data_IF_508165778914
#
_entry.id   IF_508165778914
#
_cell.length_a   1.000
_cell.length_b   1.000
_cell.length_c   1.000
_cell.angle_alpha   90.00
_cell.angle_beta   90.00
_cell.angle_gamma   90.00
#
_symmetry.space_group_name_H-M   'P 1'
#
loop_
_entity.id
_entity.type
_entity.pdbx_description
1 polymer ?
#
# COMPACT_ATOMS: atom_id res chain seq x y z
N UNK A 1 3.10 9.18 -15.56
CA UNK A 1 3.79 8.16 -15.45
C UNK A 1 3.66 7.26 -16.14
N UNK A 2 4.76 6.56 -16.39
CA UNK A 2 4.73 5.74 -17.62
C UNK A 2 4.33 4.16 -16.81
N UNK A 3 3.02 3.73 -16.56
CA UNK A 3 2.48 2.58 -15.80
C UNK A 3 2.62 1.51 -16.91
N UNK A 4 3.01 0.57 -16.21
CA UNK A 4 3.33 -0.50 -16.70
C UNK A 4 1.50 -1.36 -17.32
N UNK A 5 1.64 -1.57 -18.34
CA UNK A 5 0.22 -2.06 -18.38
C UNK A 5 0.01 -3.81 -17.84
N UNK A 6 -1.62 -3.79 -17.19
CA UNK A 6 -1.19 -5.03 -16.40
C UNK A 6 -1.01 -6.29 -16.56
N UNK A 7 -1.27 -6.47 -18.01
CA UNK A 7 -0.33 -7.70 -18.21
C UNK A 7 0.28 -7.39 -19.55
N UNK A 8 1.55 -5.96 -18.94
CA UNK A 8 2.82 -6.22 -19.83
C UNK A 8 3.84 -7.02 -20.61
N UNK A 9 3.89 -7.81 -20.06
CA UNK A 9 4.75 -9.38 -20.35
C UNK A 9 4.13 -10.15 -21.02
N UNK A 10 2.74 -10.16 -21.47
CA UNK A 10 1.85 -10.80 -22.81
C UNK A 10 1.55 -10.05 -23.71
N UNK A 11 1.67 -8.78 -23.32
CA UNK A 11 0.93 -7.92 -24.70
C UNK A 11 2.03 -7.68 -25.57
N UNK A 12 1.58 -7.28 -26.94
CA UNK A 12 2.46 -6.98 -28.34
C UNK A 12 3.33 -7.73 -28.26
N UNK A 13 4.23 -7.39 -29.11
CA UNK A 13 5.52 -8.71 -29.13
C UNK A 13 5.46 -9.01 -28.15
N UNK A 14 6.32 -10.22 -28.09
CA UNK A 14 6.94 -11.24 -26.30
C UNK A 14 8.54 -11.02 -27.53
N UNK A 15 9.53 -10.29 -27.32
CA UNK A 15 10.39 -10.61 -27.28
C UNK A 15 11.56 -9.79 -25.77
N UNK A 16 12.32 -11.00 -25.50
CA UNK A 16 13.04 -10.69 -24.54
C UNK A 16 13.33 -9.43 -23.90
N UNK A 17 14.47 -9.07 -24.93
CA UNK A 17 14.64 -8.26 -25.19
C UNK A 17 14.38 -6.48 -25.16
N UNK A 18 13.35 -6.23 -25.50
CA UNK A 18 12.14 -5.32 -25.77
C UNK A 18 11.80 -5.18 -23.93
N UNK A 19 10.83 -6.78 -23.67
CA UNK A 19 10.24 -6.59 -22.59
C UNK A 19 11.70 -6.43 -21.09
N UNK A 20 12.73 -6.72 -21.35
CA UNK A 20 14.10 -6.59 -20.49
C UNK A 20 14.13 -5.13 -20.39
N UNK A 21 14.28 -4.49 -21.38
CA UNK A 21 14.50 -3.16 -21.89
C UNK A 21 13.04 -2.07 -20.87
N UNK A 22 12.04 -2.89 -21.09
CA UNK A 22 10.52 -2.05 -20.53
C UNK A 22 10.64 -2.11 -19.10
N UNK A 23 11.37 -3.49 -18.08
CA UNK A 23 10.89 -3.37 -17.13
C UNK A 23 12.11 -3.15 -16.33
N UNK A 24 13.44 -2.76 -16.90
CA UNK A 24 14.33 -2.21 -16.31
C UNK A 24 13.84 -0.59 -16.70
N UNK A 25 13.50 -0.01 -17.36
CA UNK A 25 13.38 1.13 -17.33
C UNK A 25 12.11 1.87 -16.49
N UNK A 26 10.98 1.22 -16.53
CA UNK A 26 10.26 0.81 -15.19
C UNK A 26 10.44 0.95 -13.76
N UNK A 27 11.80 -0.16 -13.45
CA UNK A 27 12.24 -0.62 -12.23
C UNK A 27 12.95 0.89 -12.31
N UNK A 28 13.81 1.45 -12.86
CA UNK A 28 14.72 2.40 -12.62
C UNK A 28 13.68 3.60 -12.23
N UNK A 29 12.34 3.99 -12.73
CA UNK A 29 11.86 5.29 -12.15
C UNK A 29 11.31 4.64 -10.64
N UNK A 30 10.67 3.66 -10.38
CA UNK A 30 10.84 3.40 -9.09
C UNK A 30 11.70 3.53 -8.16
N UNK A 31 12.92 3.02 -8.03
CA UNK A 31 13.77 3.57 -7.63
C UNK A 31 14.45 4.94 -7.50
N UNK A 32 13.73 5.75 -8.35
CA UNK A 32 13.85 7.28 -8.04
C UNK A 32 13.34 7.64 -7.22
N UNK A 33 11.71 7.13 -7.16
CA UNK A 33 10.96 7.17 -5.90
C UNK A 33 11.34 7.00 -4.74
N UNK A 34 11.73 5.86 -4.34
CA UNK A 34 12.43 5.42 -3.53
C UNK A 34 13.48 5.80 -2.66
N UNK A 35 14.53 6.59 -3.54
CA UNK A 35 15.58 7.53 -3.25
C UNK A 35 14.83 8.71 -2.86
N UNK A 36 13.96 8.73 -3.17
CA UNK A 36 13.38 10.32 -2.74
C UNK A 36 12.11 9.97 -1.34
N UNK A 37 12.37 8.99 -0.90
CA UNK A 37 11.74 8.68 0.48
C UNK A 37 10.13 8.45 0.10
N UNK A 38 9.95 8.13 -1.44
CA UNK A 38 8.02 8.25 -1.17
C UNK A 38 7.81 6.37 -2.03
N UNK A 39 7.12 5.91 -1.42
CA UNK A 39 6.75 4.49 -1.47
C UNK A 39 5.35 4.61 -2.17
N UNK A 40 4.61 5.03 -1.63
CA UNK A 40 3.56 4.73 -2.24
C UNK A 40 2.76 5.78 -3.20
N UNK A 41 2.62 5.90 -4.48
CA UNK A 41 1.32 4.22 -4.72
C UNK A 41 2.67 3.09 -5.69
N UNK A 42 4.12 3.46 -5.61
CA UNK A 42 4.77 3.14 -6.26
C UNK A 42 4.92 1.44 -5.97
N UNK A 43 5.77 1.12 -4.31
CA UNK A 43 5.36 -0.01 -4.06
C UNK A 43 4.45 -1.05 -4.38
N UNK A 44 3.12 -0.35 -4.46
CA UNK A 44 2.24 -1.32 -4.15
C UNK A 44 1.61 -1.21 -5.86
N UNK A 45 2.35 -0.92 -6.58
CA UNK A 45 2.06 -1.25 -8.06
C UNK A 45 3.52 -2.42 -8.57
N UNK A 46 4.43 -2.03 -7.96
CA UNK A 46 5.55 -3.15 -8.08
C UNK A 46 5.06 -4.53 -7.69
N UNK A 47 3.96 -4.53 -6.07
CA UNK A 47 3.90 -5.60 -5.83
C UNK A 47 2.77 -6.20 -7.11
N UNK A 48 1.92 -5.79 -7.85
CA UNK A 48 0.60 -6.05 -8.39
C UNK A 48 1.00 -6.44 -9.53
N UNK A 49 2.10 -5.98 -10.43
CA UNK A 49 2.80 -6.52 -11.37
C UNK A 49 3.80 -7.56 -11.00
N UNK A 50 4.36 -8.04 -10.30
CA UNK A 50 5.28 -8.84 -9.50
C UNK A 50 4.00 -10.11 -9.32
N UNK A 51 2.82 -10.28 -8.82
CA UNK A 51 2.12 -11.34 -8.24
C UNK A 51 1.39 -11.42 -9.75
N UNK A 52 1.14 -10.35 -10.34
CA UNK A 52 -0.02 -11.33 -12.03
C UNK A 52 1.59 -11.83 -12.47
N UNK A 53 2.74 -11.85 -12.56
CA UNK A 53 3.67 -12.40 -13.63
C UNK A 53 4.12 -14.04 -12.79
N UNK A 54 3.93 -14.03 -11.15
CA UNK A 54 3.96 -14.83 -10.73
C UNK A 54 2.59 -15.76 -10.93
N UNK A 55 1.73 -15.39 -10.68
CA UNK A 55 0.28 -16.22 -10.91
C UNK A 55 0.51 -16.65 -12.25
N UNK A 56 0.38 -16.14 -13.30
CA UNK A 56 0.60 -16.12 -14.79
C UNK A 56 1.75 -17.76 -14.27
N UNK A 57 2.88 -17.21 -13.81
CA UNK A 57 3.79 -18.88 -14.22
C UNK A 57 3.25 -20.39 -13.55
N UNK A 58 2.48 -19.95 -12.15
CA UNK A 58 2.46 -20.80 -11.47
C UNK A 58 0.74 -21.43 -12.43
N UNK A 59 -0.28 -21.07 -12.99
CA UNK A 59 -1.47 -21.11 -13.01
C UNK A 59 -1.72 -21.40 -14.74
N UNK A 60 -1.03 -22.47 -14.35
CA UNK A 60 -0.38 -23.19 -16.42
C UNK A 60 -2.13 -23.94 -16.59
N UNK A 61 -3.17 -23.61 -15.71
CA UNK A 61 -4.35 -24.53 -16.35
C UNK A 61 -5.77 -23.96 -15.94
N UNK A 62 -5.18 -22.95 -14.64
CA UNK A 62 -6.89 -22.43 -13.75
C UNK A 62 -6.75 -21.31 -13.54
N UNK A 63 -6.76 -20.07 -14.59
CA UNK A 63 -5.97 -18.86 -14.39
C UNK A 63 -7.23 -17.67 -14.33
N UNK A 64 -8.44 -18.58 -14.00
CA UNK A 64 -9.80 -17.70 -13.22
C UNK A 64 -9.15 -17.15 -11.61
N UNK A 65 -9.44 -18.03 -10.70
CA UNK A 65 -9.40 -18.14 -9.10
C UNK A 65 -8.22 -17.66 -8.52
N UNK A 66 -7.26 -17.35 -9.11
CA UNK A 66 -5.94 -16.62 -8.68
C UNK A 66 -5.17 -15.51 -9.00
N UNK A 67 -5.80 -15.06 -9.52
CA UNK A 67 -5.45 -13.26 -10.24
C UNK A 67 -5.77 -12.42 -9.33
N UNK A 68 -4.81 -10.91 -9.43
CA UNK A 68 -5.24 -9.66 -8.42
C UNK A 68 -6.90 -9.53 -9.25
N UNK A 69 -7.68 -9.38 -8.46
CA UNK A 69 -9.26 -8.39 -8.45
C UNK A 69 -9.04 -7.24 -9.16
N UNK A 70 -7.30 -6.49 -9.40
CA UNK A 70 -7.85 -5.55 -10.29
C UNK A 70 -7.56 -5.43 -11.71
N UNK A 71 -7.43 -6.96 -12.39
CA UNK A 71 -7.80 -7.60 -13.38
C UNK A 71 -9.20 -7.79 -14.01
N UNK A 72 -9.49 -7.09 -15.25
CA UNK A 72 -10.99 -7.33 -15.52
C UNK A 72 -11.36 -8.54 -16.12
N UNK A 73 -12.75 -9.45 -16.01
CA UNK A 73 -12.72 -10.36 -16.60
C UNK A 73 -12.04 -10.64 -18.21
N UNK A 74 -12.19 -9.08 -18.97
CA UNK A 74 -11.52 -9.36 -20.13
C UNK A 74 -10.13 -9.69 -20.27
N UNK A 75 -9.31 -9.03 -19.43
CA UNK A 75 -7.74 -9.25 -19.24
C UNK A 75 -7.35 -10.93 -18.44
N UNK A 76 -8.07 -11.34 -18.03
CA UNK A 76 -8.35 -12.37 -17.72
C UNK A 76 -8.45 -13.67 -18.95
N UNK A 77 -9.58 -13.33 -19.28
CA UNK A 77 -9.58 -14.44 -21.05
C UNK A 77 -8.33 -14.19 -21.40
N UNK A 78 -7.89 -12.92 -21.95
CA UNK A 78 -7.23 -12.72 -22.76
C UNK A 78 -5.77 -13.19 -22.82
N UNK A 79 -5.78 -13.08 -21.62
CA UNK A 79 -4.36 -13.82 -20.77
C UNK A 79 -4.55 -15.33 -21.45
N UNK A 80 -5.75 -16.18 -20.55
CA UNK A 80 -5.91 -17.51 -21.07
C UNK A 80 -6.03 -17.57 -22.54
N UNK A 81 -6.44 -17.29 -23.77
CA UNK A 81 -6.56 -17.11 -25.17
C UNK A 81 -4.52 -17.55 -25.08
N UNK A 82 -4.09 -16.71 -24.88
CA UNK A 82 -3.18 -16.02 -25.60
C UNK A 82 -2.07 -17.15 -25.00
N UNK A 83 -2.52 -17.51 -23.74
CA UNK A 83 -1.83 -18.83 -23.33
C UNK A 83 -1.88 -20.29 -24.00
N UNK A 84 -2.81 -20.36 -23.89
CA UNK A 84 -3.33 -21.53 -25.06
C UNK A 84 -2.71 -21.65 -26.19
N UNK A 85 -2.77 -20.26 -27.09
CA UNK A 85 -1.90 -20.33 -28.29
C UNK A 85 -0.37 -20.35 -28.16
N UNK A 86 0.14 -20.05 -27.05
CA UNK A 86 1.82 -20.26 -26.95
C UNK A 86 1.64 -21.62 -26.62
N UNK A 87 1.53 -22.41 -25.76
CA UNK A 87 1.14 -23.98 -25.98
C UNK A 87 1.86 -24.42 -26.83
N UNK A 88 1.03 -24.13 -27.83
CA UNK A 88 1.63 -24.53 -29.49
C UNK A 88 2.66 -24.35 -30.44
N UNK A 89 3.40 -23.10 -29.54
CA UNK A 89 4.52 -22.66 -30.19
C UNK A 89 5.62 -22.95 -29.31
N UNK A 90 6.77 -24.01 -29.31
CA UNK A 90 7.23 -24.19 -28.00
C UNK A 90 8.44 -23.01 -27.95
N UNK A 91 8.86 -22.27 -28.89
CA UNK A 91 9.80 -21.29 -28.86
C UNK A 91 9.25 -20.15 -27.96
N UNK A 92 8.22 -19.23 -28.72
CA UNK A 92 7.65 -18.71 -28.02
C UNK A 92 6.96 -18.49 -25.95
N UNK A 93 6.72 -20.08 -26.17
CA UNK A 93 6.39 -20.63 -24.91
C UNK A 93 7.76 -20.12 -23.94
N UNK A 94 8.83 -20.14 -24.54
CA UNK A 94 10.78 -20.79 -23.98
C UNK A 94 10.84 -18.94 -23.59
N UNK A 95 10.55 -18.27 -24.61
CA UNK A 95 11.00 -16.86 -24.39
C UNK A 95 10.41 -15.98 -23.53
N UNK A 96 8.86 -16.26 -23.37
CA UNK A 96 7.72 -16.41 -22.26
C UNK A 96 8.09 -16.52 -20.80
N UNK A 97 8.72 -18.10 -21.21
CA UNK A 97 9.00 -17.92 -19.28
C UNK A 97 10.56 -17.15 -18.97
N UNK A 98 11.45 -17.30 -20.03
CA UNK A 98 12.41 -16.28 -19.96
C UNK A 98 12.52 -14.52 -19.60
N UNK A 99 11.34 -14.25 -19.94
CA UNK A 99 11.02 -12.90 -19.76
C UNK A 99 10.41 -12.96 -17.89
N UNK A 100 9.83 -13.97 -17.78
CA UNK A 100 9.16 -13.91 -16.71
C UNK A 100 9.83 -14.57 -15.37
N UNK A 101 10.98 -15.33 -15.92
CA UNK A 101 12.20 -15.80 -14.95
C UNK A 101 13.02 -14.24 -14.43
N UNK A 102 13.41 -13.64 -15.53
CA UNK A 102 13.99 -12.46 -15.37
C UNK A 102 13.55 -11.12 -14.77
N UNK A 103 12.02 -11.32 -14.84
CA UNK A 103 11.63 -10.00 -14.42
C UNK A 103 10.95 -10.49 -12.98
N UNK A 104 10.80 -11.43 -12.62
CA UNK A 104 10.27 -12.06 -11.50
C UNK A 104 11.47 -11.35 -10.32
N UNK A 105 12.63 -12.13 -11.09
CA UNK A 105 13.96 -11.68 -9.99
C UNK A 105 13.93 -10.35 -10.09
N UNK A 106 14.53 -9.82 -10.46
CA UNK A 106 14.41 -8.03 -10.59
C UNK A 106 13.34 -7.12 -9.94
N UNK A 107 11.69 -7.36 -10.17
CA UNK A 107 10.90 -7.04 -9.40
C UNK A 107 11.23 -7.65 -7.92
N UNK A 108 11.15 -8.76 -7.85
CA UNK A 108 11.86 -9.55 -6.32
C UNK A 108 12.45 -8.27 -5.31
N UNK A 109 13.56 -8.42 -5.70
CA UNK A 109 14.67 -7.11 -5.40
C UNK A 109 14.46 -5.97 -5.36
N UNK A 110 13.74 -5.25 -5.96
CA UNK A 110 13.37 -3.81 -5.94
C UNK A 110 12.02 -3.69 -4.63
N UNK A 111 11.55 -5.17 -4.77
CA UNK A 111 10.00 -5.15 -3.78
C UNK A 111 10.85 -5.35 -2.49
N UNK A 112 12.27 -5.65 -2.44
CA UNK A 112 12.67 -5.69 -0.93
C UNK A 112 13.00 -4.57 -0.55
N UNK A 113 13.73 -3.86 -1.24
CA UNK A 113 14.22 -2.64 -1.38
C UNK A 113 13.35 -1.93 -0.85
N UNK A 114 11.98 -1.73 -1.16
CA UNK A 114 11.13 -0.80 -0.94
C UNK A 114 10.22 -1.57 0.64
N UNK A 115 10.32 -2.38 0.83
CA UNK A 115 10.39 -3.53 2.14
C UNK A 115 10.81 -3.18 3.00
N UNK A 116 11.79 -2.72 3.23
CA UNK A 116 12.98 -2.14 3.81
C UNK A 116 12.64 -0.69 4.61
N UNK A 117 12.37 0.10 3.28
CA UNK A 117 12.17 1.43 3.84
C UNK A 117 10.69 1.82 4.60
N UNK A 118 9.79 0.69 4.32
CA UNK A 118 8.38 0.96 4.71
C UNK A 118 8.85 -0.01 6.57
N UNK A 119 9.28 -0.87 6.79
CA UNK A 119 9.89 -1.76 7.94
C UNK A 119 10.77 -0.37 8.53
N UNK A 120 11.70 0.65 7.72
CA UNK A 120 12.17 1.17 8.81
C UNK A 120 11.19 2.74 9.17
N UNK A 121 10.54 2.77 8.67
CA UNK A 121 9.30 4.20 8.96
C UNK A 121 8.46 3.40 10.08
N UNK A 122 8.23 2.02 10.04
CA UNK A 122 7.22 1.53 10.78
C UNK A 122 7.50 1.42 11.99
N UNK A 123 9.31 0.66 12.01
CA UNK A 123 9.62 0.76 13.50
C UNK A 123 10.02 1.75 14.08
N UNK A 124 10.11 3.01 13.45
CA UNK A 124 10.26 4.52 14.07
C UNK A 124 9.13 5.32 14.60
N UNK A 125 7.87 4.38 14.07
CA UNK A 125 6.51 5.22 14.34
C UNK A 125 6.27 4.49 15.62
N UNK A 126 5.69 5.84 16.87
CA UNK A 126 5.35 5.57 17.93
C UNK A 126 3.38 5.94 17.69
N UNK A 127 2.99 4.95 18.41
CA UNK A 127 1.53 4.86 18.37
C UNK A 127 0.82 5.12 19.77
N UNK A 128 0.18 6.17 20.28
CA UNK A 128 -0.02 5.86 21.61
C UNK A 128 -1.69 6.36 21.73
N UNK A 129 -2.21 5.78 22.94
CA UNK A 129 -4.06 6.28 22.97
C UNK A 129 -3.95 7.53 23.77
N UNK A 130 -4.50 8.65 23.19
CA UNK A 130 -4.55 10.02 23.88
C UNK A 130 -6.10 10.08 25.10
N UNK A 131 -5.67 10.07 26.11
CA UNK A 131 -6.59 10.17 27.51
C UNK A 131 -7.48 8.62 27.83
N UNK A 132 -8.63 8.98 27.28
CA UNK A 132 -9.44 7.35 27.85
C UNK A 132 -10.12 7.25 26.58
N UNK A 133 -10.19 5.92 26.10
CA UNK A 133 -10.86 5.74 24.73
C UNK A 133 -11.62 5.07 25.37
N UNK A 134 -12.91 5.06 24.19
CA UNK A 134 -14.19 5.01 24.74
C UNK A 134 -14.10 3.16 24.19
N UNK A 135 -15.49 2.50 24.46
CA UNK A 135 -15.43 1.12 24.32
C UNK A 135 -15.67 1.05 22.78
N UNK A 136 -16.13 1.93 21.79
CA UNK A 136 -15.95 1.59 20.61
C UNK A 136 -14.69 2.43 19.40
N UNK A 137 -13.85 1.33 19.07
CA UNK A 137 -12.89 2.35 18.87
C UNK A 137 -12.78 2.19 17.16
N UNK A 138 -14.13 1.68 16.36
CA UNK A 138 -14.48 1.51 15.09
C UNK A 138 -14.17 3.41 14.56
N UNK A 139 -14.46 4.08 15.26
CA UNK A 139 -14.41 5.33 14.36
C UNK A 139 -13.56 6.17 15.67
N UNK A 140 -12.73 7.50 15.31
CA UNK A 140 -12.33 8.35 15.79
C UNK A 140 -11.36 9.30 15.07
N UNK A 141 -10.60 9.79 15.76
CA UNK A 141 -9.49 10.61 15.17
C UNK A 141 -7.57 9.92 15.67
N UNK A 142 -6.91 10.56 14.42
CA UNK A 142 -5.76 10.21 14.75
C UNK A 142 -4.78 11.25 14.35
N UNK A 143 -3.79 11.69 15.20
CA UNK A 143 -3.05 12.84 15.00
C UNK A 143 -1.58 12.70 14.44
N UNK A 144 -1.50 12.87 13.51
CA UNK A 144 0.01 12.38 12.61
C UNK A 144 0.84 13.88 12.65
N UNK A 145 2.35 13.53 13.78
CA UNK A 145 3.43 14.47 13.79
C UNK A 145 4.51 13.98 13.01
N UNK A 146 5.33 14.28 12.73
CA UNK A 146 6.38 14.25 11.52
C UNK A 146 7.70 15.07 12.13
N UNK A 147 8.62 13.99 12.02
CA UNK A 147 10.24 15.11 12.21
C UNK A 147 10.01 15.86 13.58
N UNK A 148 11.09 17.30 13.48
CA UNK A 148 10.98 17.85 14.49
C UNK A 148 9.89 19.18 14.57
N UNK A 149 8.95 18.82 13.73
CA UNK A 149 8.02 19.94 13.61
C UNK A 149 7.12 20.01 15.19
N UNK A 150 6.74 21.11 15.20
CA UNK A 150 5.24 20.98 16.11
C UNK A 150 3.98 21.30 15.79
N UNK A 151 4.21 20.60 14.18
CA UNK A 151 2.87 20.52 13.26
C UNK A 151 2.11 19.46 13.35
N UNK A 152 0.97 18.99 14.07
CA UNK A 152 0.24 18.31 14.15
C UNK A 152 -1.22 17.93 13.15
N UNK A 153 -0.89 16.87 12.38
CA UNK A 153 -1.79 16.83 11.11
C UNK A 153 -2.96 15.83 12.23
N UNK A 154 -4.48 16.74 11.40
CA UNK A 154 -5.29 16.14 12.33
C UNK A 154 -6.48 14.82 11.32
N UNK A 155 -6.48 13.76 11.21
CA UNK A 155 -7.13 12.85 10.56
C UNK A 155 -8.39 12.40 11.53
N UNK A 156 -9.97 12.44 10.60
CA UNK A 156 -10.59 11.49 11.10
C UNK A 156 -10.23 10.53 10.45
N UNK A 157 -10.80 8.72 11.27
CA UNK A 157 -11.11 7.57 10.44
C UNK A 157 -11.83 7.22 10.86
N UNK A 158 -12.13 5.63 10.00
CA UNK A 158 -13.27 4.86 10.01
C UNK A 158 -12.83 3.61 9.63
N UNK A 159 -12.75 2.75 10.36
CA UNK A 159 -12.59 1.47 10.31
C UNK A 159 -14.18 0.57 9.53
N UNK A 160 -13.10 -0.48 8.02
CA UNK A 160 -14.37 -1.21 7.60
C UNK A 160 -14.03 -2.87 7.41
N UNK A 161 -14.64 -3.51 8.45
CA UNK A 161 -14.21 -4.80 8.51
C UNK A 161 -15.18 -5.59 7.31
N UNK A 162 -14.35 -6.20 6.33
CA UNK A 162 -15.20 -6.88 5.11
C UNK A 162 -14.65 -8.46 5.15
N UNK A 163 -15.21 -9.12 5.05
CA UNK A 163 -14.89 -10.93 5.31
C UNK A 163 -14.57 -11.19 3.66
N UNK A 164 -13.28 -11.97 3.40
CA UNK A 164 -12.67 -12.68 2.27
C UNK A 164 -12.08 -13.95 2.65
N UNK A 165 -12.88 -14.98 2.19
CA UNK A 165 -12.51 -16.77 2.26
C UNK A 165 -12.00 -16.81 3.64
N UNK A 166 -12.69 -16.84 4.73
CA UNK A 166 -12.65 -17.10 6.45
C UNK A 166 -11.28 -16.38 6.90
N UNK A 167 -10.56 -14.91 5.70
CA UNK A 167 -9.97 -13.50 6.55
C UNK A 167 -10.76 -12.78 7.13
N UNK A 168 -10.65 -12.00 7.83
CA UNK A 168 -11.49 -11.19 8.03
C UNK A 168 -10.31 -9.40 8.04
N UNK A 169 -10.52 -8.96 6.77
CA UNK A 169 -9.38 -7.44 6.41
C UNK A 169 -10.34 -6.48 7.09
N UNK A 170 -9.52 -5.31 7.65
CA UNK A 170 -10.02 -4.03 7.75
C UNK A 170 -9.55 -3.07 7.31
N UNK A 171 -10.11 -2.57 6.62
CA UNK A 171 -9.60 -1.23 5.60
C UNK A 171 -10.02 -0.05 6.65
N UNK A 172 -9.48 1.07 6.46
CA UNK A 172 -9.55 2.56 7.13
C UNK A 172 -9.97 3.66 6.14
N UNK A 173 -10.56 3.92 6.28
CA UNK A 173 -11.18 5.33 5.74
C UNK A 173 -10.47 6.18 6.57
N UNK A 174 -9.62 7.55 5.85
CA UNK A 174 -9.15 8.33 6.80
C UNK A 174 -9.97 9.75 6.08
N UNK A 175 -10.35 10.80 6.32
CA UNK A 175 -10.73 12.35 5.99
C UNK A 175 -9.66 13.19 6.76
N UNK A 176 -8.96 13.90 6.04
CA UNK A 176 -8.02 15.22 6.37
C UNK A 176 -9.21 16.13 7.17
N UNK A 177 -8.58 16.22 8.66
CA UNK A 177 -9.43 17.36 9.18
C UNK A 177 -8.91 19.18 8.75
N UNK A 178 -7.78 18.96 9.88
CA UNK A 178 -6.79 20.25 9.69
C UNK A 178 -5.50 20.05 10.14
N UNK A 179 -4.43 21.35 10.11
CA UNK A 179 -3.33 21.18 10.83
C UNK A 179 -3.30 22.04 11.36
N UNK A 180 -2.31 21.66 13.34
CA UNK A 180 -2.83 22.02 14.38
C UNK A 180 -1.17 22.44 14.64
N UNK A 181 -1.03 23.26 15.10
CA UNK A 181 0.54 23.81 15.76
C UNK A 181 0.86 23.72 17.39
N UNK A 182 1.37 22.67 17.43
CA UNK A 182 1.63 22.36 19.34
C UNK A 182 2.34 23.54 19.69
N UNK A 183 1.92 23.80 21.46
CA UNK A 183 2.15 24.55 21.96
C UNK A 183 1.88 24.49 23.58
N UNK A 184 2.72 25.47 24.35
CA UNK A 184 2.15 24.62 26.03
C UNK A 184 0.65 24.87 26.33
N UNK A 185 -0.03 25.27 25.39
CA UNK A 185 -1.74 25.76 25.55
C UNK A 185 -2.86 24.16 24.78
N UNK A 186 -1.33 24.15 23.42
CA UNK A 186 -2.21 23.18 22.58
C UNK A 186 -1.63 21.79 22.74
N UNK A 187 -1.92 20.97 23.67
CA UNK A 187 -1.39 19.98 23.94
C UNK A 187 -2.51 18.57 23.23
N UNK A 188 -2.43 17.84 23.46
CA UNK A 188 -2.96 16.31 22.49
C UNK A 188 -4.48 16.32 23.10
N UNK A 189 -4.47 16.50 24.69
CA UNK A 189 -5.62 16.18 25.51
C UNK A 189 -6.51 17.64 25.28
N UNK A 190 -6.16 18.94 24.72
CA UNK A 190 -6.64 19.92 24.64
C UNK A 190 -7.45 20.26 23.37
N UNK A 191 -6.80 19.25 21.80
CA UNK A 191 -6.76 19.20 20.82
C UNK A 191 -8.06 18.39 21.00
N UNK A 192 -8.23 17.22 21.51
CA UNK A 192 -9.39 16.26 21.34
C UNK A 192 -10.26 17.03 22.58
N UNK A 193 -10.14 17.73 23.40
CA UNK A 193 -11.44 18.41 23.88
C UNK A 193 -11.85 19.49 23.06
N UNK A 194 -11.36 20.15 21.88
CA UNK A 194 -11.60 20.93 21.47
C UNK A 194 -12.37 20.03 19.91
N UNK A 195 -11.83 19.14 19.73
CA UNK A 195 -12.67 18.38 18.39
C UNK A 195 -13.86 18.01 18.88
N UNK A 196 -14.30 17.49 20.09
CA UNK A 196 -15.28 17.10 20.67
C UNK A 196 -16.50 18.10 21.37
N UNK A 197 -15.77 19.30 21.42
CA UNK A 197 -16.60 20.35 21.89
C UNK A 197 -17.12 21.01 20.08
N UNK A 198 -16.17 21.23 19.03
CA UNK A 198 -16.23 22.00 17.69
C UNK A 198 -17.33 20.29 17.22
N UNK A 199 -17.29 19.30 17.10
CA UNK A 199 -17.97 18.21 16.57
C UNK A 199 -19.16 17.45 17.35
N UNK A 200 -20.06 17.32 17.00
CA UNK A 200 -21.01 16.60 18.12
C UNK A 200 -21.35 15.00 17.15
N UNK A 201 -20.73 14.29 16.12
CA UNK A 201 -21.09 13.33 15.26
C UNK A 201 -20.27 12.32 16.54
N UNK A 202 -19.12 12.98 16.24
CA UNK A 202 -18.45 12.04 18.06
C UNK A 202 -18.40 12.51 18.92
N UNK A 203 -19.20 12.27 20.03
CA UNK A 203 -19.13 12.70 21.63
C UNK A 203 -18.22 11.97 21.98
N UNK A 204 -17.97 10.68 21.90
CA UNK A 204 -16.77 9.71 22.33
C UNK A 204 -15.65 9.26 21.91
N UNK A 205 -15.34 9.91 20.97
CA UNK A 205 -14.32 9.80 19.98
C UNK A 205 -12.73 8.29 20.61
N UNK A 206 -12.22 7.57 20.24
CA UNK A 206 -11.16 6.99 20.33
C UNK A 206 -9.81 8.06 19.44
N UNK A 207 -9.11 8.61 20.22
CA UNK A 207 -7.99 9.64 19.54
C UNK A 207 -6.83 8.51 20.05
N UNK A 208 -5.87 8.74 19.27
CA UNK A 208 -4.63 8.45 18.93
C UNK A 208 -3.29 9.13 18.63
N UNK A 209 -2.30 9.42 19.02
CA UNK A 209 -0.88 10.44 18.24
C UNK A 209 -0.47 9.47 17.73
N UNK A 210 0.07 9.50 16.63
CA UNK A 210 1.60 8.66 15.79
C UNK A 210 2.36 9.88 15.60
N UNK A 211 3.63 9.64 16.42
CA UNK A 211 4.49 10.25 16.19
C UNK A 211 5.85 9.70 15.39
N UNK A 212 6.59 10.46 14.76
CA UNK A 212 7.63 9.99 14.41
C UNK A 212 8.73 11.49 14.52
N UNK A 213 10.39 10.73 14.38
CA UNK A 213 11.18 11.93 14.54
C UNK A 213 11.90 12.18 12.62
N UNK A 214 11.10 10.77 12.10
CA UNK A 214 11.74 10.62 10.66
C UNK A 214 11.10 11.90 9.90
N UNK A 215 11.91 12.73 9.16
CA UNK A 215 11.07 13.56 7.83
C UNK A 215 11.10 12.89 6.44
N UNK A 216 9.48 11.97 6.54
CA UNK A 216 9.72 11.53 5.31
C UNK A 216 8.51 12.23 5.13
N UNK A 217 8.18 12.29 3.10
CA UNK A 217 6.77 12.79 2.31
C UNK A 217 5.57 12.26 3.08
N UNK A 218 4.96 12.74 3.53
CA UNK A 218 3.41 12.73 4.42
C UNK A 218 2.68 11.81 3.51
N UNK A 219 2.20 12.33 2.18
CA UNK A 219 0.65 11.33 1.46
C UNK A 219 1.61 10.18 0.94
N UNK A 220 2.91 10.41 0.34
CA UNK A 220 3.29 9.05 0.05
C UNK A 220 3.83 8.19 0.55
N UNK A 221 4.40 8.34 2.22
CA UNK A 221 5.27 7.67 2.98
C UNK A 221 4.37 7.42 4.08
N UNK A 222 4.65 8.05 4.81
CA UNK A 222 4.31 8.61 6.67
C UNK A 222 2.18 8.04 6.55
N UNK A 223 1.38 8.42 5.81
CA UNK A 223 0.31 8.29 6.02
C UNK A 223 -0.12 7.08 5.74
N UNK A 224 0.13 6.68 4.58
CA UNK A 224 -0.16 5.19 4.28
C UNK A 224 0.72 3.95 5.44
N UNK A 225 1.94 4.63 5.79
CA UNK A 225 2.27 3.75 6.91
C UNK A 225 1.55 3.93 7.86
N UNK A 226 1.18 4.87 8.68
CA UNK A 226 0.71 5.04 9.81
C UNK A 226 -1.27 4.97 9.96
N UNK A 227 -1.57 5.10 8.53
CA UNK A 227 -2.67 3.83 8.88
C UNK A 227 -2.49 2.67 8.67
N UNK A 228 -1.52 1.92 8.25
CA UNK A 228 -1.91 0.66 8.60
C UNK A 228 -1.44 0.18 9.96
N UNK A 229 -0.29 0.78 10.07
CA UNK A 229 0.16 0.80 11.49
C UNK A 229 -0.83 0.57 12.42
N UNK A 230 -2.08 1.44 12.72
CA UNK A 230 -3.27 2.25 13.42
C UNK A 230 -3.91 0.98 13.00
N UNK A 231 -4.14 0.52 11.87
CA UNK A 231 -5.27 -0.47 11.87
C UNK A 231 -4.46 -2.03 12.79
N UNK A 232 -3.28 -2.31 12.52
CA UNK A 232 -2.53 -3.12 13.46
C UNK A 232 -2.42 -3.47 15.07
N UNK A 233 -2.46 -1.96 15.39
CA UNK A 233 -2.39 -1.75 16.95
C UNK A 233 -3.94 -1.70 17.12
N UNK A 234 -4.95 -1.52 16.82
CA UNK A 234 -6.08 -1.36 17.43
C UNK A 234 -6.62 -2.58 17.11
N UNK A 235 -6.20 -3.31 15.76
CA UNK A 235 -6.97 -5.22 16.01
C UNK A 235 -6.10 -5.61 17.58
N UNK A 236 -5.04 -5.63 17.02
CA UNK A 236 -4.19 -5.90 18.49
C UNK A 236 -4.78 -5.97 20.00
N UNK A 237 -5.46 -4.53 20.44
CA UNK A 237 -5.77 -4.27 21.67
C UNK A 237 -7.76 -4.92 21.77
N UNK A 238 -8.03 -4.93 20.78
CA UNK A 238 -9.59 -5.74 20.76
C UNK A 238 -9.39 -7.40 20.30
N UNK A 239 -8.10 -7.86 20.35
CA UNK A 239 -7.74 -9.56 20.60
C UNK A 239 -8.42 -9.67 22.12
#
# INVERSE_FOLDING_TARGET
MKQLSETWFAEGFIDFELKKYTLLSYLQQINQYFDANKLYPQLSDLIFHYNNIVAFRENKKYLQEHFPKKLTGIQIEKLQVLYEQMIEDNELMQELEDIIHFSAGKMKTTISNGTEIYEFVEENLTITPIGILPLDIQEGYFFLSAGNNKATRVYQYRLSIFEKHNENFRAIKTSYIEMMQRSMVNTYENIKYDLIKTRSDLPNPAVYSIETELSFPVEETLLPIAKRSLVKFISQASA
#
